data_IF_841858581333
#
_entry.id   IF_841858581333
#
_cell.length_a   1.000
_cell.length_b   1.000
_cell.length_c   1.000
_cell.angle_alpha   90.00
_cell.angle_beta   90.00
_cell.angle_gamma   90.00
#
_symmetry.space_group_name_H-M   'P 1'
#
loop_
_entity.id
_entity.type
_entity.pdbx_description
1 polymer ?
#
# COMPACT_ATOMS: atom_id res chain seq x y z
N UNK A 1 -47.88 1.57 -64.08
CA UNK A 1 -46.96 2.88 -64.24
C UNK A 1 -46.92 3.59 -62.88
N UNK A 2 -46.47 3.04 -62.02
CA UNK A 2 -46.75 3.39 -60.55
C UNK A 2 -45.66 5.06 -59.99
N UNK A 3 -45.90 5.29 -59.39
CA UNK A 3 -45.31 6.68 -59.36
C UNK A 3 -45.53 7.09 -57.90
N UNK A 4 -45.19 6.81 -56.91
CA UNK A 4 -45.48 7.33 -55.43
C UNK A 4 -43.95 8.02 -54.86
N UNK A 5 -43.85 9.02 -54.96
CA UNK A 5 -42.94 9.44 -53.97
C UNK A 5 -42.95 9.39 -52.60
N UNK A 6 -42.48 7.97 -52.29
CA UNK A 6 -42.26 8.27 -50.54
C UNK A 6 -40.92 9.21 -50.40
N UNK A 7 -41.03 10.08 -49.75
CA UNK A 7 -40.23 10.67 -49.04
C UNK A 7 -39.56 10.26 -47.70
N UNK A 8 -39.00 9.35 -47.73
CA UNK A 8 -38.27 8.69 -46.91
C UNK A 8 -36.84 9.92 -46.21
N UNK A 9 -37.83 10.66 -45.17
CA UNK A 9 -36.62 11.72 -44.43
C UNK A 9 -36.26 10.68 -43.23
N UNK A 10 -35.34 9.80 -43.61
CA UNK A 10 -34.51 9.47 -42.45
C UNK A 10 -34.02 10.33 -41.56
N UNK A 11 -34.40 10.88 -40.52
CA UNK A 11 -33.98 10.94 -39.17
C UNK A 11 -32.77 9.81 -38.73
N UNK A 12 -31.61 10.69 -39.58
CA UNK A 12 -30.55 9.97 -38.68
C UNK A 12 -30.45 10.54 -37.69
N UNK A 13 -30.49 9.73 -36.44
CA UNK A 13 -30.58 10.41 -34.90
C UNK A 13 -29.01 10.75 -34.83
N UNK A 14 -28.64 11.67 -35.09
CA UNK A 14 -27.48 12.26 -34.17
C UNK A 14 -26.55 11.69 -32.97
N UNK A 15 -26.35 10.67 -33.65
CA UNK A 15 -25.65 9.81 -32.87
C UNK A 15 -24.28 10.76 -31.96
N UNK A 16 -23.99 11.36 -30.94
CA UNK A 16 -23.11 11.92 -30.19
C UNK A 16 -22.00 11.18 -30.85
N UNK A 17 -20.62 11.62 -31.70
CA UNK A 17 -19.46 10.89 -32.07
C UNK A 17 -19.10 10.17 -30.37
N UNK A 18 -18.51 9.10 -30.59
CA UNK A 18 -17.96 8.51 -29.22
C UNK A 18 -17.14 9.23 -28.50
N UNK A 19 -17.62 9.73 -27.78
CA UNK A 19 -15.91 10.37 -26.71
C UNK A 19 -15.46 8.98 -26.44
N UNK A 20 -14.19 9.39 -27.58
CA UNK A 20 -12.76 8.62 -27.34
C UNK A 20 -12.41 9.36 -25.71
N UNK A 21 -12.36 8.16 -24.35
CA UNK A 21 -12.31 8.27 -23.33
C UNK A 21 -10.96 9.03 -23.03
N UNK A 22 -10.56 10.00 -22.10
CA UNK A 22 -9.33 10.59 -21.81
C UNK A 22 -8.43 9.43 -21.34
N UNK A 23 -9.01 8.33 -20.86
CA UNK A 23 -8.60 7.05 -20.49
C UNK A 23 -7.62 6.00 -21.65
N UNK A 24 -8.08 6.48 -22.37
CA UNK A 24 -7.29 5.75 -23.59
C UNK A 24 -6.43 6.23 -24.09
N UNK A 25 -5.97 7.91 -24.12
CA UNK A 25 -5.08 8.23 -25.04
C UNK A 25 -4.38 8.83 -23.63
N UNK A 26 -4.44 8.76 -21.89
CA UNK A 26 -3.51 9.26 -21.49
C UNK A 26 -3.10 8.01 -20.34
N UNK A 27 -4.08 6.92 -20.64
CA UNK A 27 -3.80 5.54 -20.17
C UNK A 27 -3.57 5.71 -18.89
N UNK A 28 -4.83 6.69 -18.15
CA UNK A 28 -5.31 7.05 -17.02
C UNK A 28 -6.71 7.08 -16.50
N UNK A 29 -7.42 5.91 -15.82
CA UNK A 29 -8.89 6.10 -15.49
C UNK A 29 -8.85 6.84 -14.04
N UNK A 30 -9.23 8.29 -14.84
CA UNK A 30 -9.80 9.55 -14.16
C UNK A 30 -10.36 9.34 -12.55
N UNK A 31 -11.36 8.25 -12.46
CA UNK A 31 -11.89 8.09 -11.50
C UNK A 31 -11.14 7.48 -10.85
N UNK A 32 -10.43 6.45 -10.74
CA UNK A 32 -9.70 5.34 -10.24
C UNK A 32 -8.46 6.75 -9.13
N UNK A 33 -8.18 7.76 -9.86
CA UNK A 33 -7.27 9.01 -9.33
C UNK A 33 -7.76 9.52 -8.07
N UNK A 34 -9.12 9.88 -8.25
CA UNK A 34 -10.13 10.29 -7.22
C UNK A 34 -10.24 9.48 -6.32
N UNK A 35 -10.26 8.23 -6.36
CA UNK A 35 -10.51 7.17 -5.52
C UNK A 35 -9.24 6.91 -4.88
N UNK A 36 -8.37 6.80 -5.16
CA UNK A 36 -6.96 6.83 -4.51
C UNK A 36 -6.61 8.12 -3.73
N UNK A 37 -7.12 9.13 -4.32
CA UNK A 37 -6.82 10.37 -3.82
C UNK A 37 -8.01 10.83 -2.25
N UNK A 38 -9.22 10.17 -2.47
CA UNK A 38 -9.97 9.70 -1.30
C UNK A 38 -9.21 9.27 -0.17
N UNK A 39 -8.89 7.84 -0.60
CA UNK A 39 -8.19 6.89 0.14
C UNK A 39 -7.12 7.35 0.67
N UNK A 40 -6.11 7.71 0.51
CA UNK A 40 -5.06 8.32 0.80
C UNK A 40 -5.32 9.51 1.91
N UNK A 41 -6.41 10.33 1.74
CA UNK A 41 -7.01 11.62 2.81
C UNK A 41 -7.64 10.52 3.80
N UNK A 42 -8.35 9.30 3.92
CA UNK A 42 -9.22 8.93 4.72
C UNK A 42 -7.49 8.42 5.42
N UNK A 43 -6.78 7.76 5.04
CA UNK A 43 -5.71 7.16 5.43
C UNK A 43 -4.91 8.25 6.61
N UNK A 44 -4.55 9.32 5.78
CA UNK A 44 -4.12 10.17 6.57
C UNK A 44 -4.85 11.07 7.56
N UNK A 45 -5.98 11.11 7.62
CA UNK A 45 -6.90 11.22 8.69
C UNK A 45 -7.21 10.16 10.03
N UNK A 46 -7.02 9.11 9.74
CA UNK A 46 -6.64 7.99 10.42
C UNK A 46 -5.58 8.15 11.11
N UNK A 47 -4.10 8.49 10.73
CA UNK A 47 -2.73 8.03 10.79
C UNK A 47 -2.57 9.54 12.29
N UNK A 48 -3.55 10.33 11.47
CA UNK A 48 -3.74 11.58 12.57
C UNK A 48 -4.33 11.19 13.78
N UNK A 49 -5.31 10.78 14.02
CA UNK A 49 -5.68 10.52 14.86
C UNK A 49 -5.01 9.74 15.97
N UNK A 50 -5.01 8.29 14.98
CA UNK A 50 -3.91 7.43 15.98
C UNK A 50 -2.99 8.55 16.70
N UNK A 51 -2.05 8.99 16.05
CA UNK A 51 -1.06 10.42 16.29
C UNK A 51 -1.40 11.20 17.78
N UNK A 52 -2.56 11.29 17.54
CA UNK A 52 -3.20 12.53 18.27
C UNK A 52 -3.35 11.69 19.60
N UNK A 53 -4.12 10.65 19.30
CA UNK A 53 -4.25 9.46 21.03
C UNK A 53 -3.63 8.59 21.44
N UNK A 54 -2.38 9.19 20.34
CA UNK A 54 -0.88 8.69 21.54
C UNK A 54 -0.34 9.77 22.58
N UNK A 55 -0.45 10.87 21.59
CA UNK A 55 0.22 11.95 22.45
C UNK A 55 -0.58 12.19 23.29
N UNK A 56 -2.19 12.10 23.55
CA UNK A 56 -2.97 12.61 24.97
C UNK A 56 -2.51 11.39 25.40
N UNK A 57 -3.16 10.43 25.31
CA UNK A 57 -2.78 9.37 26.28
C UNK A 57 -1.21 9.33 26.81
N UNK A 58 -0.38 9.58 26.41
CA UNK A 58 0.68 9.38 26.97
C UNK A 58 1.17 10.86 27.72
N UNK A 59 0.87 11.92 27.32
CA UNK A 59 0.71 13.52 27.82
C UNK A 59 -0.06 13.45 29.41
N UNK A 60 -0.97 12.79 29.20
CA UNK A 60 -2.12 13.54 30.71
C UNK A 60 -1.91 11.69 31.48
N UNK A 61 -1.09 10.94 31.39
CA UNK A 61 -0.99 9.65 31.84
C UNK A 61 -2.17 8.96 31.81
N UNK A 62 -2.93 9.21 30.79
CA UNK A 62 -4.40 8.28 30.87
C UNK A 62 -4.40 6.47 31.00
N UNK A 63 -5.39 6.06 32.08
CA UNK A 63 -5.48 4.99 32.14
C UNK A 63 -6.80 4.37 31.85
N UNK A 64 -7.05 3.02 31.45
CA UNK A 64 -7.88 2.39 31.01
C UNK A 64 -9.48 3.08 31.46
N UNK A 65 -10.19 3.55 31.66
CA UNK A 65 -11.67 4.56 31.48
C UNK A 65 -11.67 5.86 31.04
N UNK A 66 -10.21 6.86 31.34
CA UNK A 66 -9.77 7.58 30.51
C UNK A 66 -9.08 7.30 28.74
N UNK A 67 -8.63 6.15 28.99
CA UNK A 67 -7.95 6.03 27.33
C UNK A 67 -9.40 5.50 26.55
N UNK A 68 -10.41 4.52 27.27
CA UNK A 68 -11.49 4.16 26.32
C UNK A 68 -12.29 5.22 25.91
N UNK A 69 -12.44 6.38 26.71
CA UNK A 69 -13.00 7.44 26.61
C UNK A 69 -12.26 7.94 25.64
N UNK A 70 -10.68 8.10 25.15
CA UNK A 70 -10.64 8.72 24.34
C UNK A 70 -11.01 8.42 22.78
N UNK A 71 -10.38 6.89 22.99
CA UNK A 71 -10.94 6.27 22.15
C UNK A 71 -12.26 6.31 21.36
N UNK A 72 -13.07 6.24 21.81
CA UNK A 72 -14.53 6.68 22.06
C UNK A 72 -15.02 8.47 21.46
N UNK A 73 -14.37 8.89 21.49
CA UNK A 73 -14.47 10.10 21.36
C UNK A 73 -13.56 10.12 19.87
N UNK A 74 -12.34 9.88 19.69
CA UNK A 74 -11.46 9.75 18.38
C UNK A 74 -12.21 8.56 17.39
N UNK A 75 -12.84 7.62 17.64
CA UNK A 75 -14.00 6.76 16.95
C UNK A 75 -15.46 7.85 16.16
N UNK A 76 -15.54 8.65 17.27
CA UNK A 76 -16.76 9.46 16.53
C UNK A 76 -16.45 10.76 16.11
N UNK A 77 -15.24 11.14 16.38
CA UNK A 77 -14.26 12.08 15.55
C UNK A 77 -14.37 11.84 14.11
N UNK A 78 -13.58 10.51 14.00
CA UNK A 78 -13.43 10.05 12.49
C UNK A 78 -14.86 9.44 11.70
N UNK A 79 -15.90 8.55 12.32
CA UNK A 79 -16.74 8.70 11.52
C UNK A 79 -17.71 9.96 10.68
N UNK A 80 -17.72 11.47 11.57
CA UNK A 80 -17.73 12.25 11.09
C UNK A 80 -17.04 13.15 9.95
N UNK A 81 -15.18 12.49 10.02
CA UNK A 81 -14.64 12.78 9.14
C UNK A 81 -15.02 12.02 7.64
N UNK A 82 -15.42 11.04 7.71
CA UNK A 82 -15.59 9.97 6.98
C UNK A 82 -17.44 10.59 6.12
N UNK A 83 -18.09 10.51 7.09
CA UNK A 83 -19.32 11.42 6.51
C UNK A 83 -19.24 12.51 6.15
N UNK A 84 -17.77 13.93 6.48
CA UNK A 84 -17.76 14.87 5.30
C UNK A 84 -16.58 14.78 4.21
N UNK A 85 -15.97 13.47 4.24
CA UNK A 85 -15.05 13.39 3.31
C UNK A 85 -15.68 12.33 2.15
N UNK A 86 -17.06 11.86 2.37
CA UNK A 86 -18.12 11.03 1.66
C UNK A 86 -18.52 12.39 0.73
N UNK A 87 -19.07 13.57 1.45
CA UNK A 87 -19.57 14.67 1.04
C UNK A 87 -18.85 15.81 -0.35
N UNK A 88 -16.87 15.14 -0.62
CA UNK A 88 -16.40 15.30 -1.38
C UNK A 88 -16.51 14.69 -2.56
N UNK A 89 -17.87 14.34 -2.87
CA UNK A 89 -18.12 14.55 -4.19
C UNK A 89 -18.23 15.54 -5.22
N UNK A 90 -18.43 16.69 -4.59
CA UNK A 90 -18.38 18.12 -5.45
C UNK A 90 -16.66 18.25 -5.52
N UNK A 91 -15.47 17.56 -5.20
CA UNK A 91 -14.10 17.65 -5.75
C UNK A 91 -14.18 16.26 -6.71
N UNK A 92 -14.79 15.43 -6.62
CA UNK A 92 -15.19 14.59 -7.59
C UNK A 92 -15.52 14.39 -8.76
N UNK A 93 -16.61 15.38 -8.78
CA UNK A 93 -17.17 16.35 -10.19
C UNK A 93 -16.32 17.36 -10.49
N UNK A 94 -15.68 18.10 -9.57
CA UNK A 94 -15.24 19.46 -10.15
C UNK A 94 -13.71 18.99 -10.69
N UNK A 95 -13.19 17.68 -10.32
CA UNK A 95 -11.60 17.49 -10.97
C UNK A 95 -11.96 16.42 -12.04
N UNK A 96 -13.41 15.81 -12.58
CA UNK A 96 -13.42 15.50 -13.67
C UNK A 96 -14.15 15.96 -14.58
N UNK A 97 -14.52 17.04 -14.02
CA UNK A 97 -14.95 18.26 -15.18
C UNK A 97 -14.21 19.37 -15.66
N UNK A 98 -12.96 19.74 -14.78
CA UNK A 98 -12.02 20.25 -15.30
C UNK A 98 -10.53 19.91 -15.06
N UNK A 99 -9.57 19.63 -14.38
CA UNK A 99 -8.45 18.74 -14.44
C UNK A 99 -8.26 17.51 -15.22
N UNK A 100 -9.45 16.94 -14.73
CA UNK A 100 -9.09 15.63 -15.70
C UNK A 100 -10.29 14.96 -16.81
N UNK A 101 -10.28 16.38 -17.59
CA UNK A 101 -11.11 16.76 -18.72
C UNK A 101 -10.50 16.75 -19.78
N UNK A 102 -10.55 16.57 -20.74
CA UNK A 102 -10.02 16.76 -21.82
C UNK A 102 -11.25 16.99 -23.25
N UNK A 103 -11.41 18.90 -23.15
CA UNK A 103 -12.84 19.33 -24.22
C UNK A 103 -12.70 18.47 -25.46
N UNK A 104 -13.79 17.69 -26.05
CA UNK A 104 -13.66 17.05 -27.32
C UNK A 104 -13.30 17.69 -28.36
N UNK A 105 -13.10 18.97 -28.65
CA UNK A 105 -12.73 20.11 -29.51
C UNK A 105 -11.06 19.88 -29.41
N UNK A 106 -10.45 19.72 -28.08
CA UNK A 106 -8.93 19.35 -28.04
C UNK A 106 -8.21 17.99 -28.03
N UNK A 107 -9.35 17.10 -28.27
CA UNK A 107 -8.69 15.97 -29.12
C UNK A 107 -8.05 15.71 -30.05
N UNK A 108 -6.63 16.48 -30.50
CA UNK A 108 -6.53 16.21 -31.62
C UNK A 108 -6.07 14.46 -31.44
N UNK A 109 -7.13 13.93 -32.26
CA UNK A 109 -6.38 12.61 -33.27
C UNK A 109 -5.18 13.13 -33.52
N UNK A 110 -4.69 12.59 -33.25
CA UNK A 110 -2.83 12.44 -33.52
C UNK A 110 -2.77 11.21 -34.49
N UNK A 111 -3.61 11.41 -35.70
CA UNK A 111 -2.35 9.80 -36.62
C UNK A 111 -1.56 9.27 -35.70
N UNK A 112 -1.26 8.15 -35.33
CA UNK A 112 -0.13 8.07 -34.96
C UNK A 112 1.20 7.92 -35.73
N UNK A 113 1.86 8.92 -35.62
CA UNK A 113 3.05 9.58 -35.99
C UNK A 113 3.62 8.16 -36.58
N UNK A 114 3.76 7.39 -37.85
CA UNK A 114 4.35 6.74 -38.37
C UNK A 114 5.75 6.96 -38.14
N UNK A 115 6.44 7.33 -36.98
CA UNK A 115 7.48 7.85 -37.00
C UNK A 115 8.41 6.66 -38.00
N UNK A 116 9.37 7.64 -39.05
CA UNK A 116 10.28 6.84 -39.51
C UNK A 116 11.44 5.88 -38.78
N UNK A 117 11.66 6.77 -37.83
CA UNK A 117 12.71 6.01 -36.84
C UNK A 117 11.97 5.19 -36.00
N UNK A 118 11.02 4.53 -36.10
CA UNK A 118 10.10 3.40 -35.22
C UNK A 118 9.91 2.08 -36.34
N UNK A 119 10.71 2.64 -37.51
CA UNK A 119 10.54 0.66 -38.33
C UNK A 119 11.67 0.11 -37.94
N UNK A 120 11.49 -0.69 -36.59
CA UNK A 120 12.07 -1.25 -35.50
C UNK A 120 12.63 -2.72 -36.66
N UNK A 121 13.60 -2.57 -37.06
CA UNK A 121 14.65 -4.12 -37.92
C UNK A 121 13.99 -5.18 -37.56
N UNK A 122 14.23 -5.92 -38.08
CA UNK A 122 13.90 -7.44 -37.75
C UNK A 122 14.34 -8.21 -36.30
N UNK A 123 16.25 -7.25 -36.50
CA UNK A 123 17.14 -7.56 -34.95
C UNK A 123 16.53 -7.23 -34.01
N UNK A 124 16.09 -5.81 -33.98
CA UNK A 124 15.30 -4.91 -32.98
C UNK A 124 14.53 -5.96 -32.15
N UNK A 125 13.50 -6.19 -33.27
CA UNK A 125 12.36 -6.71 -32.73
C UNK A 125 12.08 -7.97 -32.29
N UNK A 126 13.42 -8.86 -32.83
CA UNK A 126 14.30 -9.94 -31.73
C UNK A 126 14.56 -10.07 -30.64
N UNK A 127 15.30 -8.85 -30.55
CA UNK A 127 16.06 -8.73 -29.18
C UNK A 127 14.84 -7.74 -28.06
N UNK A 128 13.90 -7.17 -28.23
CA UNK A 128 12.61 -6.62 -27.94
C UNK A 128 11.86 -8.18 -27.45
N UNK A 129 11.92 -9.16 -28.48
CA UNK A 129 10.83 -10.11 -27.79
C UNK A 129 11.64 -11.18 -27.06
N UNK A 130 13.22 -11.01 -26.83
CA UNK A 130 14.07 -12.04 -26.26
C UNK A 130 14.34 -11.54 -24.91
N UNK A 131 14.15 -9.76 -24.85
CA UNK A 131 13.46 -9.05 -23.54
C UNK A 131 12.29 -9.17 -23.00
N UNK A 132 11.37 -9.45 -23.71
CA UNK A 132 9.97 -9.79 -23.10
C UNK A 132 9.83 -11.03 -22.63
N UNK A 133 10.32 -11.90 -23.50
CA UNK A 133 10.08 -13.13 -23.03
C UNK A 133 11.20 -13.56 -21.47
N UNK A 134 12.50 -12.85 -21.31
CA UNK A 134 13.27 -12.59 -20.26
C UNK A 134 12.21 -12.06 -18.74
N UNK A 135 11.58 -10.79 -18.86
CA UNK A 135 11.14 -10.64 -18.44
C UNK A 135 9.79 -11.07 -17.87
N UNK A 136 9.47 -11.87 -18.40
CA UNK A 136 7.94 -12.78 -18.41
C UNK A 136 8.61 -13.69 -17.72
N UNK A 137 9.56 -14.40 -17.78
CA UNK A 137 10.01 -15.02 -16.74
C UNK A 137 10.59 -14.96 -15.60
N UNK A 138 11.12 -13.55 -15.35
CA UNK A 138 11.65 -12.90 -13.90
C UNK A 138 9.98 -12.60 -13.04
N UNK A 139 9.28 -12.50 -14.02
CA UNK A 139 8.10 -12.14 -13.71
C UNK A 139 7.33 -13.73 -12.85
N UNK A 140 7.43 -14.70 -13.72
CA UNK A 140 6.90 -15.90 -13.52
C UNK A 140 7.51 -16.18 -11.54
N UNK A 141 9.26 -16.41 -11.65
CA UNK A 141 9.67 -16.93 -10.95
C UNK A 141 9.71 -15.50 -9.81
N UNK A 142 9.57 -14.33 -9.68
CA UNK A 142 9.11 -13.85 -8.75
C UNK A 142 7.83 -14.12 -7.95
N UNK A 143 6.89 -13.96 -8.98
CA UNK A 143 5.25 -14.98 -8.46
C UNK A 143 5.50 -16.69 -7.73
N UNK A 144 6.31 -17.13 -8.03
CA UNK A 144 6.50 -18.57 -7.46
C UNK A 144 7.13 -18.21 -5.56
N UNK A 145 8.25 -17.35 -6.12
CA UNK A 145 8.65 -16.52 -4.76
C UNK A 145 7.79 -16.09 -3.91
N UNK A 146 7.06 -15.05 -3.99
CA UNK A 146 6.21 -14.58 -3.78
C UNK A 146 4.90 -15.47 -3.11
N UNK A 147 4.73 -16.57 -3.50
CA UNK A 147 3.75 -17.45 -3.21
C UNK A 147 4.24 -18.50 -2.27
N UNK A 148 5.61 -19.05 -2.45
CA UNK A 148 6.26 -19.56 -1.46
C UNK A 148 6.53 -19.19 -0.05
N UNK A 149 7.21 -17.66 -0.04
CA UNK A 149 6.53 -16.94 1.28
C UNK A 149 5.34 -16.49 1.89
N UNK A 150 4.45 -16.47 1.20
CA UNK A 150 3.06 -16.36 1.34
C UNK A 150 3.01 -17.81 2.29
N UNK A 151 2.47 -18.77 1.74
CA UNK A 151 2.69 -20.22 2.15
C UNK A 151 3.45 -20.54 3.70
N UNK A 152 5.45 -20.06 3.88
CA UNK A 152 5.72 -20.01 4.47
C UNK A 152 5.04 -19.23 5.95
N UNK A 153 4.60 -17.99 5.48
CA UNK A 153 4.05 -17.02 6.65
C UNK A 153 3.30 -17.75 7.26
N UNK A 154 2.18 -17.86 5.80
CA UNK A 154 1.01 -19.06 6.80
C UNK A 154 1.35 -19.90 7.70
N UNK A 155 2.56 -20.86 7.81
CA UNK A 155 2.65 -21.77 8.10
C UNK A 155 3.37 -21.47 9.74
N UNK A 156 3.76 -20.22 9.44
CA UNK A 156 4.15 -19.82 10.77
C UNK A 156 3.54 -19.11 11.46
N UNK A 157 2.38 -18.78 11.00
CA UNK A 157 1.27 -17.98 11.69
C UNK A 157 0.41 -19.44 12.39
N UNK A 158 0.32 -20.11 11.61
CA UNK A 158 -0.28 -21.68 12.46
C UNK A 158 0.23 -21.92 13.47
N UNK A 159 1.81 -22.05 13.55
CA UNK A 159 2.72 -22.41 14.62
C UNK A 159 2.81 -21.19 15.28
N UNK A 160 2.69 -20.48 15.19
CA UNK A 160 2.60 -19.13 16.07
C UNK A 160 0.95 -19.04 16.66
N UNK A 161 0.23 -19.70 16.35
CA UNK A 161 -1.24 -19.94 16.44
C UNK A 161 -1.55 -20.90 18.03
N UNK A 162 -0.78 -22.21 17.76
CA UNK A 162 -0.45 -23.02 18.31
C UNK A 162 0.37 -23.05 19.34
N UNK A 163 1.31 -22.05 19.27
CA UNK A 163 2.54 -21.84 20.74
C UNK A 163 2.01 -20.96 21.19
N UNK A 164 0.90 -20.08 20.83
CA UNK A 164 0.58 -18.65 21.24
C UNK A 164 -0.15 -19.07 22.74
N UNK A 165 -0.75 -19.94 23.12
CA UNK A 165 -1.51 -20.19 24.05
C UNK A 165 -0.29 -21.17 25.53
N UNK A 166 0.20 -20.01 25.78
CA UNK A 166 1.48 -19.93 27.61
C UNK A 166 0.52 -20.09 28.70
N UNK A 167 -0.60 -19.84 28.34
CA UNK A 167 -1.59 -20.19 29.73
C UNK A 167 -1.83 -21.58 29.97
N UNK A 168 -1.59 -22.25 28.66
CA UNK A 168 -1.45 -24.09 28.89
C UNK A 168 -0.17 -24.33 29.29
N UNK A 169 0.84 -24.06 28.90
CA UNK A 169 2.00 -24.49 29.92
C UNK A 169 2.35 -24.00 31.37
N UNK A 170 1.21 -22.83 31.60
CA UNK A 170 1.32 -22.42 33.07
C UNK A 170 0.46 -23.33 33.97
N UNK A 171 -0.66 -23.70 33.46
CA UNK A 171 -1.21 -25.17 34.17
C UNK A 171 -1.13 -26.24 33.97
N UNK A 172 0.34 -26.75 32.54
CA UNK A 172 0.84 -27.74 33.13
C UNK A 172 1.84 -27.65 34.47
N UNK A 173 3.12 -26.36 34.56
CA UNK A 173 4.17 -26.01 35.48
C UNK A 173 3.03 -26.56 37.05
N UNK A 174 1.30 -25.77 37.08
CA UNK A 174 0.87 -25.75 38.26
C UNK A 174 0.39 -27.00 38.63
N UNK A 175 0.83 -27.77 37.55
CA UNK A 175 -0.07 -29.22 38.07
C UNK A 175 0.79 -30.40 38.33
N UNK A 176 1.71 -30.17 37.43
CA UNK A 176 3.33 -31.02 37.35
C UNK A 176 3.83 -30.79 38.98
N UNK A 177 4.01 -29.91 39.78
CA UNK A 177 4.54 -29.36 41.23
C UNK A 177 3.82 -30.45 42.06
N UNK A 178 2.86 -31.55 41.90
CA UNK A 178 2.06 -32.33 42.68
C UNK A 178 2.82 -33.82 42.39
N UNK A 179 4.09 -33.84 42.22
CA UNK A 179 4.68 -35.71 42.13
C UNK A 179 5.81 -36.16 41.76
N UNK A 180 7.24 -34.84 41.07
CA UNK A 180 8.60 -35.26 41.16
C UNK A 180 9.32 -34.52 41.65
N UNK A 181 10.34 -34.76 42.05
CA UNK A 181 11.70 -34.44 42.09
C UNK A 181 12.42 -34.17 41.04
N UNK A 182 12.82 -32.92 40.81
CA UNK A 182 13.20 -32.34 40.17
C UNK A 182 12.52 -31.80 38.43
N UNK A 183 11.37 -31.61 38.92
CA UNK A 183 10.20 -30.78 37.55
C UNK A 183 9.91 -29.62 37.95
N UNK A 184 10.75 -28.97 39.06
CA UNK A 184 10.80 -27.40 39.51
C UNK A 184 11.80 -26.88 38.88
N UNK A 185 12.86 -27.69 38.50
CA UNK A 185 13.72 -26.89 38.12
C UNK A 185 13.77 -26.87 36.43
N UNK A 186 12.91 -28.11 36.07
CA UNK A 186 12.82 -27.93 34.49
C UNK A 186 11.66 -27.12 34.25
N UNK A 187 10.78 -27.23 34.91
CA UNK A 187 9.70 -26.18 35.12
C UNK A 187 10.24 -24.95 35.10
N UNK A 188 11.13 -24.43 35.71
CA UNK A 188 12.12 -23.05 35.88
C UNK A 188 12.90 -23.13 34.40
N UNK A 189 13.37 -24.04 33.98
CA UNK A 189 13.99 -23.69 32.76
C UNK A 189 13.21 -23.19 31.36
N UNK A 190 12.45 -24.06 31.19
CA UNK A 190 11.46 -23.89 30.01
C UNK A 190 10.41 -22.63 30.56
N UNK A 191 9.82 -22.57 31.45
CA UNK A 191 9.85 -21.26 32.10
C UNK A 191 10.45 -19.69 31.84
N UNK A 192 11.86 -19.81 32.10
CA UNK A 192 12.69 -18.98 31.71
C UNK A 192 13.33 -18.55 29.98
N UNK A 193 12.77 -20.25 29.46
CA UNK A 193 13.15 -19.77 28.11
C UNK A 193 12.07 -19.29 27.33
N UNK A 194 10.65 -19.84 27.65
CA UNK A 194 9.29 -18.81 27.42
C UNK A 194 9.71 -17.47 27.50
N UNK A 195 9.98 -16.84 28.70
CA UNK A 195 10.69 -15.41 29.14
C UNK A 195 11.35 -15.17 27.61
N UNK A 196 12.59 -15.69 27.55
CA UNK A 196 13.49 -15.42 27.31
C UNK A 196 13.06 -15.23 25.42
N UNK A 197 11.94 -15.98 24.91
CA UNK A 197 11.36 -15.98 23.79
C UNK A 197 9.65 -14.91 23.57
N UNK A 198 9.60 -14.03 24.54
CA UNK A 198 8.17 -13.48 24.58
C UNK A 198 9.02 -11.97 23.77
N UNK A 199 9.72 -11.66 24.36
CA UNK A 199 10.42 -10.22 23.19
C UNK A 199 10.98 -10.39 22.09
N UNK A 200 11.43 -11.76 21.73
CA UNK A 200 11.28 -12.03 20.32
C UNK A 200 10.31 -11.99 19.68
N UNK A 201 9.50 -12.83 20.37
CA UNK A 201 7.71 -12.93 19.64
C UNK A 201 7.22 -11.00 19.59
N UNK A 202 7.26 -10.74 20.37
CA UNK A 202 7.08 -9.06 20.32
C UNK A 202 7.90 -8.31 19.39
N UNK A 203 9.37 -8.38 18.69
CA UNK A 203 9.92 -8.13 18.03
C UNK A 203 9.45 -8.49 16.73
N UNK A 204 9.28 -10.00 16.62
CA UNK A 204 9.12 -10.36 15.48
C UNK A 204 7.24 -9.85 15.01
N UNK A 205 6.63 -9.57 15.53
CA UNK A 205 5.31 -9.09 15.57
C UNK A 205 5.53 -7.84 15.03
N UNK A 206 6.16 -6.72 15.78
CA UNK A 206 6.35 -5.48 15.15
C UNK A 206 7.19 -5.56 13.96
N UNK A 207 8.12 -6.36 13.67
CA UNK A 207 8.60 -6.35 12.39
C UNK A 207 7.11 -6.79 10.85
N UNK A 208 6.76 -7.86 11.54
CA UNK A 208 5.78 -7.98 10.72
C UNK A 208 4.45 -6.55 10.40
N UNK A 209 4.33 -5.57 11.74
CA UNK A 209 3.54 -4.55 11.22
C UNK A 209 4.28 -3.68 10.49
N UNK A 210 5.77 -3.66 10.65
CA UNK A 210 6.50 -2.68 9.66
C UNK A 210 6.64 -3.21 8.23
N UNK A 211 6.26 -4.46 8.04
CA UNK A 211 6.78 -5.11 6.44
C UNK A 211 4.88 -5.39 5.89
N UNK A 212 3.55 -5.26 6.98
CA UNK A 212 2.71 -4.97 6.19
C UNK A 212 1.94 -3.57 6.47
N UNK A 213 2.86 -2.86 7.26
CA UNK A 213 2.37 -1.20 7.07
C UNK A 213 3.19 -0.05 5.86
N UNK A 214 4.44 -1.03 5.48
CA UNK A 214 5.31 -0.91 3.94
C UNK A 214 4.36 -1.65 2.95
N UNK A 215 3.17 -1.23 2.66
CA UNK A 215 2.28 -1.85 1.72
C UNK A 215 3.55 -2.22 0.70
N UNK A 216 3.43 -3.50 0.57
CA UNK A 216 4.05 -4.21 -0.86
C UNK A 216 3.36 -4.16 -1.92
N UNK A 217 3.00 -2.94 -2.60
CA UNK A 217 3.39 -2.83 -3.92
C UNK A 217 4.84 -3.09 -4.52
N UNK A 218 5.07 -3.43 -5.19
CA UNK A 218 6.15 -3.59 -5.32
C UNK A 218 6.90 -2.23 -6.49
N UNK A 219 7.33 -1.74 -5.87
CA UNK A 219 7.95 -0.58 -6.22
C UNK A 219 9.52 -1.03 -5.83
N UNK A 220 10.45 -0.38 -6.80
CA UNK A 220 11.61 -1.33 -7.44
C UNK A 220 12.74 -1.41 -6.67
N UNK A 221 13.52 -2.35 -6.12
CA UNK A 221 14.34 -2.18 -5.40
C UNK A 221 15.51 -0.90 -5.15
N UNK A 222 15.43 -0.14 -5.88
CA UNK A 222 16.24 1.15 -5.79
C UNK A 222 15.05 1.96 -4.81
N UNK A 223 13.44 2.01 -4.58
CA UNK A 223 13.19 2.46 -3.80
C UNK A 223 13.22 2.58 -1.95
N UNK A 224 13.39 0.90 -2.28
CA UNK A 224 13.71 0.50 -0.73
C UNK A 224 15.29 1.06 -0.13
N UNK A 225 16.17 0.75 -1.15
CA UNK A 225 17.55 1.72 -0.83
C UNK A 225 17.83 2.71 -0.63
N UNK A 226 16.69 3.27 -1.19
CA UNK A 226 16.48 4.93 -1.25
C UNK A 226 16.04 5.48 0.15
N UNK A 227 14.86 4.51 0.79
CA UNK A 227 13.84 4.84 1.69
C UNK A 227 14.99 4.37 3.06
N UNK A 228 15.74 3.42 2.65
CA UNK A 228 17.05 3.04 4.00
C UNK A 228 17.63 4.12 4.21
N UNK A 229 18.85 4.46 3.04
CA UNK A 229 19.42 5.65 2.98
C UNK A 229 18.43 7.21 3.47
N UNK A 230 17.59 6.94 3.77
CA UNK A 230 17.07 8.21 3.98
C UNK A 230 16.90 8.25 5.36
N UNK A 231 16.16 7.04 6.22
CA UNK A 231 16.46 6.87 7.40
C UNK A 231 17.46 6.81 8.05
N UNK A 232 18.39 5.95 7.47
CA UNK A 232 20.02 6.17 8.31
C UNK A 232 19.82 7.99 8.07
N UNK A 233 20.11 9.06 7.54
CA UNK A 233 20.69 10.38 7.21
C UNK A 233 19.30 10.88 8.03
N UNK A 234 18.30 10.78 8.56
CA UNK A 234 17.41 11.13 9.56
C UNK A 234 18.35 10.72 11.05
N UNK A 235 18.69 9.59 10.77
CA UNK A 235 19.15 9.03 12.22
C UNK A 235 20.40 9.83 12.42
N UNK A 236 21.36 9.71 11.33
CA UNK A 236 22.45 10.48 11.73
C UNK A 236 22.44 12.05 11.76
N UNK A 237 21.08 13.42 11.11
CA UNK A 237 20.56 14.25 11.35
C UNK A 237 20.17 14.53 12.90
N UNK A 238 19.37 13.69 13.34
CA UNK A 238 18.79 13.54 14.55
C UNK A 238 20.07 13.18 15.72
N UNK A 239 21.25 12.75 15.21
CA UNK A 239 22.54 12.65 16.00
C UNK A 239 23.21 13.48 15.94
N UNK A 240 22.64 14.79 15.45
CA UNK A 240 23.79 16.06 15.50
C UNK A 240 25.01 16.15 14.73
N UNK A 241 24.99 15.29 13.30
CA UNK A 241 26.25 15.28 12.65
C UNK A 241 25.95 15.12 10.95
N UNK A 242 25.26 16.30 10.50
CA UNK A 242 25.11 15.73 9.36
C UNK A 242 25.66 17.51 8.70
N UNK A 243 27.07 17.16 7.46
CA UNK A 243 27.16 18.33 6.88
C UNK A 243 25.94 18.54 5.97
N UNK A 244 26.24 20.07 5.66
CA UNK A 244 24.66 20.58 3.97
C UNK A 244 25.16 19.62 3.01
N UNK A 245 26.39 18.95 2.57
CA UNK A 245 26.85 18.43 1.52
C UNK A 245 26.74 17.18 1.74
N UNK A 246 26.27 16.54 2.79
CA UNK A 246 26.09 15.01 2.59
C UNK A 246 24.16 14.66 1.93
N UNK A 247 23.55 15.89 2.51
CA UNK A 247 22.01 16.24 1.73
C UNK A 247 21.92 16.26 0.37
N UNK A 248 23.14 17.55 -0.21
CA UNK A 248 22.80 17.59 -1.44
C UNK A 248 22.93 17.12 -2.35
N UNK A 249 24.53 16.21 -1.87
CA UNK A 249 25.21 14.64 -2.75
C UNK A 249 23.50 13.77 -2.98
N UNK A 250 22.76 13.39 -1.60
CA UNK A 250 21.90 12.49 -1.05
C UNK A 250 20.53 12.92 -2.64
N UNK A 251 20.66 14.26 -2.78
CA UNK A 251 19.72 14.87 -3.31
C UNK A 251 19.88 14.63 -4.95
N UNK A 252 21.07 15.45 -5.17
CA UNK A 252 21.64 14.62 -6.81
C UNK A 252 21.33 13.32 -7.19
N UNK A 253 21.70 12.57 -6.28
CA UNK A 253 21.54 11.42 -7.09
C UNK A 253 19.78 10.67 -6.91
N UNK A 254 18.97 11.26 -6.67
CA UNK A 254 17.58 11.44 -6.60
C UNK A 254 17.34 11.79 -7.88
N UNK A 255 17.60 12.62 -8.97
CA UNK A 255 17.37 13.08 -9.87
C UNK A 255 18.05 12.52 -11.20
N UNK A 256 18.71 11.02 -11.09
CA UNK A 256 19.01 10.27 -12.20
C UNK A 256 18.71 8.97 -12.15
#
# INVERSE_FOLDING_TARGET
>A
MTDTDQKDVSLTANRPAASTNVAESIGLNAREVVDDTINAVLTYCADGLDAFDECVATSLGLKDEGLQGLLQGSSAVYDRLVERVEQVQGFERLALETCLHVPAGLIINQEPVADPANQADEATELALDAELQHMRQRIAAARSVGRQHKDELRALDEELATCGDVSALAAVAGSAAAGKENLEDDAAAIAAAALRLQPLLARAQQLRTLADGCGLHARTNKDATVLAEKEMVRRKAAMGGVVVEDLWRAQERMQL
#
